data_IF_932797138180
#
_entry.id   IF_932797138180
#
_cell.length_a   1.000
_cell.length_b   1.000
_cell.length_c   1.000
_cell.angle_alpha   90.00
_cell.angle_beta   90.00
_cell.angle_gamma   90.00
#
_symmetry.space_group_name_H-M   'P 1'
#
loop_
_entity.id
_entity.type
_entity.pdbx_description
1 polymer ?
#
# COMPACT_ATOMS: atom_id res chain seq x y z
N UNK A 1 21.65 7.81 -9.00
CA UNK A 1 21.07 7.09 -8.24
C UNK A 1 21.24 7.79 -6.38
N UNK A 2 21.93 7.77 -5.99
CA UNK A 2 22.34 8.14 -4.57
C UNK A 2 22.01 9.81 -4.72
N UNK A 3 20.74 9.85 -4.03
CA UNK A 3 20.48 11.44 -3.38
C UNK A 3 21.24 11.82 -2.36
N UNK A 4 22.48 12.74 -3.12
CA UNK A 4 23.30 13.77 -2.51
C UNK A 4 23.65 15.33 -3.22
N UNK A 5 24.28 15.85 -2.81
CA UNK A 5 24.61 17.11 -3.28
C UNK A 5 23.22 18.19 -3.21
N UNK A 6 22.85 18.04 -2.46
CA UNK A 6 21.66 19.14 -1.89
C UNK A 6 22.32 20.34 -1.90
N UNK A 7 21.75 21.58 -2.34
CA UNK A 7 22.00 22.95 -2.13
C UNK A 7 22.57 23.47 -0.93
N UNK A 8 22.10 23.11 0.19
CA UNK A 8 21.96 23.47 1.65
C UNK A 8 23.31 22.97 2.38
N UNK A 9 23.56 21.43 2.12
CA UNK A 9 24.48 20.88 2.16
C UNK A 9 26.34 20.90 1.98
N UNK A 10 26.94 19.66 2.40
CA UNK A 10 28.17 20.03 2.15
C UNK A 10 28.94 18.61 1.74
N UNK A 11 28.06 17.48 2.03
CA UNK A 11 28.42 16.29 1.69
C UNK A 11 29.21 15.44 0.04
N UNK A 12 28.85 16.32 -0.57
CA UNK A 12 28.99 15.97 -1.98
C UNK A 12 29.95 16.73 -2.99
N UNK A 13 30.56 16.81 -3.86
CA UNK A 13 31.42 17.73 -4.81
C UNK A 13 30.05 18.33 -5.78
N UNK A 14 28.59 17.74 -5.51
CA UNK A 14 27.58 18.23 -6.69
C UNK A 14 26.96 18.79 -5.85
N UNK A 15 27.40 19.12 -4.58
CA UNK A 15 26.49 20.30 -3.93
C UNK A 15 26.81 21.34 -4.61
N UNK A 16 27.91 22.39 -4.62
CA UNK A 16 28.22 23.24 -5.35
C UNK A 16 27.96 23.75 -7.03
N UNK A 17 27.68 22.45 -7.75
CA UNK A 17 26.87 23.02 -9.02
C UNK A 17 25.36 23.16 -8.74
N UNK A 18 24.64 22.33 -7.65
CA UNK A 18 23.33 22.48 -6.78
C UNK A 18 22.86 23.54 -6.54
N UNK A 19 23.73 24.21 -5.75
CA UNK A 19 24.23 25.65 -5.79
C UNK A 19 23.99 26.73 -6.87
N UNK A 20 24.15 26.42 -7.74
CA UNK A 20 23.97 27.29 -9.04
C UNK A 20 23.01 27.04 -10.07
N UNK A 21 22.10 25.72 -10.07
CA UNK A 21 21.54 25.37 -10.50
C UNK A 21 20.10 25.37 -9.93
N UNK A 22 20.11 25.34 -8.64
CA UNK A 22 19.18 24.83 -7.89
C UNK A 22 19.16 26.19 -6.59
N UNK A 23 18.02 26.80 -6.82
CA UNK A 23 17.59 27.96 -5.48
C UNK A 23 17.36 27.13 -3.97
N UNK A 24 17.11 26.29 -4.14
CA UNK A 24 16.54 25.39 -2.69
C UNK A 24 16.37 23.97 -3.35
N UNK A 25 16.51 23.45 -1.60
CA UNK A 25 17.10 22.25 -1.93
C UNK A 25 15.66 20.91 -2.17
N UNK A 26 14.11 21.79 -1.99
CA UNK A 26 12.96 21.20 -2.85
C UNK A 26 12.85 21.16 -3.98
N UNK A 27 13.61 22.17 -4.99
CA UNK A 27 13.73 22.41 -6.44
C UNK A 27 14.62 21.49 -6.95
N UNK A 28 15.78 20.61 -6.09
CA UNK A 28 16.90 19.73 -6.57
C UNK A 28 16.00 18.28 -5.88
N UNK A 29 15.70 18.41 -5.09
CA UNK A 29 15.07 16.97 -4.88
C UNK A 29 13.52 17.06 -5.67
N UNK A 30 12.73 17.94 -6.58
CA UNK A 30 11.63 17.45 -7.66
C UNK A 30 12.46 17.16 -9.00
N UNK A 31 13.64 17.53 -9.15
CA UNK A 31 14.21 17.57 -10.70
C UNK A 31 14.94 16.49 -10.43
N UNK A 32 15.60 16.12 -9.03
CA UNK A 32 16.65 14.52 -8.81
C UNK A 32 15.62 13.36 -9.03
N UNK A 33 14.19 13.66 -7.99
CA UNK A 33 13.18 12.33 -8.48
C UNK A 33 12.54 12.21 -9.50
N UNK A 34 12.47 13.37 -10.80
CA UNK A 34 12.33 13.12 -12.31
C UNK A 34 13.55 12.71 -12.95
N UNK A 35 14.72 12.96 -12.81
CA UNK A 35 16.04 12.65 -12.97
C UNK A 35 15.98 10.88 -13.34
N UNK A 36 16.01 10.53 -11.81
CA UNK A 36 16.24 9.19 -10.97
C UNK A 36 15.12 8.26 -11.72
N UNK A 37 14.06 9.06 -11.82
CA UNK A 37 13.07 8.15 -12.46
C UNK A 37 13.35 7.45 -14.10
N UNK A 38 13.76 8.95 -14.97
CA UNK A 38 14.60 8.36 -16.13
C UNK A 38 15.74 7.57 -16.51
N UNK A 39 16.27 8.01 -15.19
CA UNK A 39 17.24 6.76 -15.36
C UNK A 39 17.27 5.60 -15.10
N UNK A 40 16.15 5.23 -13.90
CA UNK A 40 15.44 3.84 -13.96
C UNK A 40 14.99 3.25 -15.08
N UNK A 41 13.84 4.14 -15.78
CA UNK A 41 13.97 3.14 -17.26
C UNK A 41 15.10 2.71 -18.28
N UNK A 42 16.08 4.18 -18.39
CA UNK A 42 17.08 3.88 -18.68
C UNK A 42 17.94 2.55 -18.22
N UNK A 43 17.95 1.87 -17.70
CA UNK A 43 18.40 0.98 -16.55
C UNK A 43 17.47 -0.15 -17.29
N UNK A 44 16.58 -0.03 -17.58
CA UNK A 44 15.24 -1.38 -17.63
C UNK A 44 16.23 -1.31 -19.43
N UNK A 45 15.68 -0.32 -20.09
CA UNK A 45 16.65 -0.54 -21.52
C UNK A 45 17.95 -1.33 -21.74
N UNK A 46 19.43 -0.90 -20.80
CA UNK A 46 20.33 -1.75 -20.89
C UNK A 46 20.01 -2.62 -20.10
N UNK A 47 19.08 -3.10 -19.56
CA UNK A 47 19.04 -4.78 -19.21
C UNK A 47 18.29 -5.40 -20.29
N UNK A 48 17.86 -5.10 -21.13
CA UNK A 48 17.36 -6.20 -22.49
C UNK A 48 18.25 -6.04 -23.29
N UNK A 49 19.28 -5.41 -23.27
CA UNK A 49 20.44 -5.03 -24.23
C UNK A 49 21.59 -6.23 -23.71
N UNK A 50 22.06 -5.81 -22.50
CA UNK A 50 23.21 -6.07 -21.52
C UNK A 50 22.83 -6.81 -20.69
N UNK A 51 22.54 -7.74 -20.22
CA UNK A 51 21.68 -8.76 -19.24
C UNK A 51 22.15 -8.88 -18.38
N UNK A 52 23.45 -9.88 -18.66
CA UNK A 52 24.54 -10.73 -18.19
C UNK A 52 25.10 -9.57 -17.11
N UNK A 53 25.60 -8.38 -17.86
CA UNK A 53 26.36 -7.02 -17.43
C UNK A 53 25.30 -6.78 -15.98
N UNK A 54 24.44 -6.17 -15.96
CA UNK A 54 23.77 -5.57 -15.84
C UNK A 54 22.80 -6.33 -14.10
N UNK A 55 22.82 -7.56 -14.33
CA UNK A 55 22.92 -8.35 -13.42
C UNK A 55 23.59 -8.82 -12.32
N UNK A 56 25.22 -9.07 -12.72
CA UNK A 56 25.91 -8.94 -12.77
C UNK A 56 26.73 -8.07 -11.40
N UNK A 57 26.19 -6.73 -11.87
CA UNK A 57 26.54 -5.30 -11.25
C UNK A 57 25.70 -5.57 -10.01
N UNK A 58 24.28 -5.76 -10.38
CA UNK A 58 23.33 -5.63 -9.09
C UNK A 58 23.38 -6.92 -8.16
N UNK A 59 24.09 -8.02 -8.64
CA UNK A 59 24.37 -8.72 -7.72
C UNK A 59 25.64 -8.55 -6.98
N UNK A 60 26.67 -8.04 -7.37
CA UNK A 60 27.73 -7.37 -6.71
C UNK A 60 27.06 -6.31 -5.48
N UNK A 61 26.64 -5.51 -5.88
CA UNK A 61 25.82 -4.57 -5.27
C UNK A 61 25.15 -4.88 -3.87
N UNK A 62 24.12 -5.66 -4.16
CA UNK A 62 23.09 -5.98 -3.17
C UNK A 62 23.80 -7.08 -2.01
N UNK A 63 24.82 -8.05 -2.38
CA UNK A 63 26.28 -8.66 -1.79
C UNK A 63 26.72 -7.25 -0.93
N UNK A 64 27.27 -6.44 -1.49
CA UNK A 64 27.94 -5.75 -1.02
C UNK A 64 27.24 -4.77 0.50
N UNK A 65 25.94 -4.48 0.13
CA UNK A 65 25.39 -3.57 1.12
C UNK A 65 25.04 -4.23 1.95
N UNK A 66 24.53 -5.60 1.90
CA UNK A 66 24.20 -6.49 2.73
C UNK A 66 25.44 -7.23 3.98
N UNK A 67 26.44 -6.85 3.28
CA UNK A 67 27.61 -7.17 4.34
C UNK A 67 28.34 -6.03 5.06
N UNK A 68 27.60 -4.95 4.63
CA UNK A 68 28.06 -3.52 4.80
C UNK A 68 27.41 -3.21 6.27
N UNK A 69 27.69 -2.52 7.55
CA UNK A 69 26.87 -2.38 8.92
C UNK A 69 26.49 -0.68 8.74
N UNK A 70 24.71 -0.67 9.13
CA UNK A 70 23.87 0.13 8.96
C UNK A 70 24.59 1.62 9.12
N UNK A 71 24.44 2.26 8.94
CA UNK A 71 25.38 3.74 9.21
C UNK A 71 24.59 4.61 9.48
N UNK A 72 24.02 5.10 10.17
CA UNK A 72 23.04 6.30 10.78
C UNK A 72 23.33 7.75 10.73
N UNK A 73 24.68 7.83 10.38
CA UNK A 73 25.21 9.24 9.85
C UNK A 73 26.20 9.67 11.22
N UNK A 74 26.58 11.09 11.23
CA UNK A 74 27.20 11.49 12.33
C UNK A 74 26.57 12.23 13.56
N UNK A 75 24.89 11.43 13.79
CA UNK A 75 24.03 11.74 15.35
C UNK A 75 24.11 10.87 15.65
N UNK A 76 25.10 10.23 17.39
CA UNK A 76 25.18 9.10 17.80
C UNK A 76 24.42 8.40 18.94
N UNK A 77 23.03 9.75 18.49
CA UNK A 77 21.69 9.45 19.65
C UNK A 77 20.65 8.57 18.04
N UNK A 78 21.23 9.12 16.93
CA UNK A 78 20.11 8.52 16.16
C UNK A 78 20.11 6.89 16.01
N UNK A 79 18.97 6.10 16.60
CA UNK A 79 19.13 4.38 16.98
C UNK A 79 18.60 4.20 15.80
N UNK A 80 17.98 5.07 14.29
CA UNK A 80 17.53 4.49 13.31
C UNK A 80 18.00 5.74 11.84
N UNK A 81 18.17 4.98 11.01
CA UNK A 81 18.29 6.05 9.69
C UNK A 81 17.09 7.02 9.69
N UNK A 82 17.72 8.01 8.91
CA UNK A 82 16.47 8.84 8.39
C UNK A 82 16.93 9.36 7.22
N UNK A 83 16.22 9.76 6.17
CA UNK A 83 15.81 9.70 5.02
C UNK A 83 17.21 10.25 4.07
N UNK A 84 18.18 10.89 5.03
CA UNK A 84 19.54 11.36 4.63
C UNK A 84 21.32 10.86 5.24
N UNK A 85 20.39 9.47 5.98
CA UNK A 85 21.45 8.61 6.59
C UNK A 85 22.16 7.99 5.29
N UNK A 86 23.32 7.87 5.43
CA UNK A 86 24.06 6.88 4.10
C UNK A 86 24.15 5.64 3.77
N UNK A 87 23.56 4.83 4.23
CA UNK A 87 23.07 3.64 4.59
C UNK A 87 21.23 3.78 3.92
N UNK A 88 20.78 4.28 4.32
CA UNK A 88 19.46 4.39 3.34
C UNK A 88 19.46 5.34 2.06
N UNK A 89 20.67 5.97 2.23
CA UNK A 89 20.52 6.26 0.45
C UNK A 89 21.03 5.56 -0.20
N UNK A 90 22.05 4.34 -0.18
CA UNK A 90 22.50 3.76 -0.78
C UNK A 90 21.71 2.59 -1.18
N UNK A 91 20.79 1.96 0.21
CA UNK A 91 19.58 1.38 -0.59
C UNK A 91 18.67 1.55 -0.94
N UNK A 92 18.35 2.61 -0.48
CA UNK A 92 17.42 3.25 -1.69
C UNK A 92 17.52 3.15 -2.92
N UNK A 93 18.86 3.51 -3.39
CA UNK A 93 19.30 3.44 -4.70
C UNK A 93 19.49 2.20 -5.39
N UNK A 94 20.12 1.33 -4.82
CA UNK A 94 19.97 -0.29 -5.14
C UNK A 94 19.12 -0.52 -4.88
N UNK A 95 18.03 0.00 -4.48
CA UNK A 95 16.48 -0.84 -4.42
C UNK A 95 15.93 -0.63 -6.01
N UNK A 96 15.83 0.80 -6.18
CA UNK A 96 15.76 1.10 -7.66
C UNK A 96 16.30 -0.47 -8.72
N UNK A 97 17.81 0.07 -8.56
CA UNK A 97 17.99 -0.70 -9.24
C UNK A 97 18.35 -1.90 -9.69
N UNK A 98 17.79 -3.11 -8.67
CA UNK A 98 17.66 -4.03 -8.70
C UNK A 98 16.05 -4.40 -8.88
N UNK A 99 14.94 -3.28 -8.80
CA UNK A 99 13.80 -3.45 -9.29
C UNK A 99 13.70 -3.81 -10.80
N UNK A 100 14.79 -2.33 -11.36
CA UNK A 100 15.15 -2.72 -13.02
C UNK A 100 15.36 -3.14 -13.65
N UNK A 101 16.59 -4.25 -13.10
CA UNK A 101 16.89 -5.07 -13.79
C UNK A 101 16.14 -6.21 -13.66
N UNK A 102 15.60 -7.10 -12.59
CA UNK A 102 14.32 -7.60 -12.31
C UNK A 102 13.45 -7.88 -13.21
N UNK A 103 13.19 -6.56 -13.25
CA UNK A 103 11.53 -6.29 -14.28
C UNK A 103 11.84 -6.73 -15.84
N UNK A 104 13.06 -6.60 -16.30
CA UNK A 104 13.17 -6.84 -17.72
C UNK A 104 14.08 -8.25 -17.92
N UNK A 105 14.24 -8.55 -17.06
CA UNK A 105 15.45 -9.87 -16.70
C UNK A 105 14.39 -11.17 -17.35
N UNK A 106 15.41 -11.99 -18.19
CA UNK A 106 14.86 -12.86 -18.76
C UNK A 106 15.58 -14.48 -18.12
N UNK A 107 14.83 -15.33 -17.63
CA UNK A 107 15.59 -16.55 -16.58
C UNK A 107 16.06 -17.81 -17.87
N UNK A 108 16.32 -17.77 -19.15
CA UNK A 108 17.00 -18.30 -19.91
C UNK A 108 18.34 -19.33 -19.96
N UNK A 109 19.39 -18.46 -18.78
CA UNK A 109 20.22 -19.24 -18.25
C UNK A 109 20.45 -19.49 -16.98
N UNK A 110 20.81 -20.82 -16.80
CA UNK A 110 20.38 -21.47 -15.30
C UNK A 110 21.71 -21.38 -14.32
N UNK A 111 22.48 -20.67 -14.94
CA UNK A 111 23.64 -20.08 -14.08
C UNK A 111 23.17 -18.46 -13.62
N UNK A 112 22.72 -18.03 -13.89
CA UNK A 112 21.73 -17.07 -13.64
C UNK A 112 21.04 -17.39 -12.58
N UNK A 113 19.89 -18.13 -12.80
CA UNK A 113 18.96 -18.80 -12.04
C UNK A 113 19.46 -18.80 -10.92
N UNK A 114 21.07 -20.02 -10.70
CA UNK A 114 21.18 -20.35 -9.41
C UNK A 114 21.52 -18.88 -8.74
N UNK A 115 22.50 -18.02 -9.13
CA UNK A 115 22.74 -16.98 -8.17
C UNK A 115 21.59 -15.98 -7.99
N UNK A 116 20.49 -15.84 -9.17
CA UNK A 116 19.34 -15.21 -8.56
C UNK A 116 18.82 -16.09 -7.24
N UNK A 117 18.39 -16.72 -7.06
CA UNK A 117 18.36 -17.84 -5.80
C UNK A 117 19.10 -17.59 -4.57
N UNK A 118 20.52 -17.66 -4.79
CA UNK A 118 21.22 -16.85 -3.56
C UNK A 118 21.32 -15.35 -3.54
N UNK A 119 20.80 -14.98 -4.13
CA UNK A 119 20.56 -13.59 -3.80
C UNK A 119 18.99 -13.43 -2.98
N UNK A 120 18.32 -13.86 -3.63
CA UNK A 120 16.88 -14.40 -2.78
C UNK A 120 17.09 -14.94 -1.38
N UNK A 121 17.52 -15.63 -1.37
CA UNK A 121 17.99 -16.78 -0.06
C UNK A 121 18.90 -15.33 1.12
N UNK A 122 20.02 -14.89 0.22
CA UNK A 122 20.99 -13.63 1.07
C UNK A 122 19.94 -12.58 1.64
N UNK A 123 18.81 -11.69 1.23
CA UNK A 123 17.57 -11.08 1.01
C UNK A 123 16.93 -11.68 2.43
N UNK A 124 17.02 -12.84 1.98
CA UNK A 124 15.97 -13.75 3.33
C UNK A 124 16.38 -13.57 4.59
N UNK A 125 17.86 -14.13 4.36
CA UNK A 125 18.91 -13.72 5.84
C UNK A 125 18.98 -12.59 6.56
N UNK A 126 19.09 -11.58 5.88
CA UNK A 126 19.46 -10.16 6.30
C UNK A 126 17.84 -9.96 6.85
N UNK A 127 18.60 -9.48 8.43
CA UNK A 127 17.71 -9.02 9.62
C UNK A 127 18.35 -7.84 10.10
N UNK A 128 16.84 -6.69 10.33
CA UNK A 128 17.30 -5.35 10.61
C UNK A 128 16.29 -4.92 11.46
N UNK A 129 16.44 -4.23 12.36
CA UNK A 129 15.67 -3.12 13.11
C UNK A 129 15.22 -1.74 12.52
N UNK A 130 15.61 -1.58 11.61
CA UNK A 130 15.72 -0.60 10.80
C UNK A 130 14.59 -0.34 10.00
N UNK A 131 13.53 0.64 10.17
CA UNK A 131 12.35 0.56 9.37
C UNK A 131 12.91 1.25 7.76
N UNK A 132 13.40 1.94 7.74
CA UNK A 132 13.85 2.07 6.30
C UNK A 132 14.39 1.05 5.83
N UNK A 133 15.77 1.02 6.06
CA UNK A 133 16.18 -0.61 5.43
C UNK A 133 15.32 -2.02 5.15
N UNK A 134 14.50 -1.74 6.65
CA UNK A 134 13.72 -3.19 6.24
C UNK A 134 12.80 -2.68 5.45
N UNK A 135 12.18 -0.91 5.06
CA UNK A 135 11.14 -1.33 3.33
C UNK A 135 11.89 -1.20 2.65
N UNK A 136 13.39 -0.89 2.29
CA UNK A 136 14.45 -1.37 1.14
C UNK A 136 14.77 -2.62 0.71
N UNK A 137 14.53 -3.64 2.11
CA UNK A 137 14.62 -5.09 1.76
C UNK A 137 13.68 -5.92 1.24
N UNK A 138 12.72 -5.38 1.65
CA UNK A 138 11.81 -5.71 1.09
C UNK A 138 10.72 -5.42 -0.16
N UNK A 139 11.54 -4.20 -0.70
CA UNK A 139 11.47 -4.15 -1.84
C UNK A 139 12.53 -5.03 -2.46
N UNK A 140 13.67 -5.20 -2.19
CA UNK A 140 14.19 -6.24 -2.80
C UNK A 140 13.93 -7.29 -2.57
N UNK A 141 13.70 -7.87 -1.67
CA UNK A 141 12.44 -9.00 -1.78
C UNK A 141 11.86 -9.47 -2.48
N UNK A 142 10.81 -8.44 -3.10
CA UNK A 142 9.45 -8.45 -3.91
C UNK A 142 9.73 -8.17 -5.13
N UNK A 143 11.36 -7.87 -5.79
CA UNK A 143 11.83 -7.98 -7.23
C UNK A 143 12.82 -9.03 -7.46
N UNK A 144 13.11 -9.99 -6.38
CA UNK A 144 13.61 -11.26 -6.59
C UNK A 144 12.51 -12.61 -6.13
N UNK A 145 11.00 -12.06 -6.37
CA UNK A 145 10.11 -13.10 -6.86
C UNK A 145 9.92 -13.77 -7.84
N UNK A 146 10.74 -13.03 -9.26
CA UNK A 146 10.81 -13.97 -10.31
C UNK A 146 11.27 -15.17 -9.93
N UNK A 147 12.35 -15.60 -9.52
CA UNK A 147 13.24 -16.72 -8.84
C UNK A 147 12.12 -18.13 -7.93
N UNK A 148 11.34 -17.96 -7.62
CA UNK A 148 10.55 -18.42 -6.47
C UNK A 148 10.06 -19.75 -7.29
N UNK A 149 9.94 -19.45 -8.69
CA UNK A 149 8.99 -20.78 -9.65
C UNK A 149 10.34 -21.82 -9.69
N UNK A 150 11.49 -21.46 -9.64
CA UNK A 150 12.40 -22.37 -9.15
C UNK A 150 13.32 -22.89 -7.32
N UNK A 151 12.20 -22.27 -7.08
CA UNK A 151 12.87 -22.55 -5.60
C UNK A 151 11.34 -22.23 -4.64
N UNK A 152 10.60 -23.09 -5.33
CA UNK A 152 9.11 -23.15 -4.53
C UNK A 152 9.60 -23.80 -3.33
N UNK A 153 10.56 -24.22 -2.34
CA UNK A 153 10.47 -24.99 -0.57
C UNK A 153 11.08 -23.35 -0.24
N UNK A 154 11.32 -22.75 -0.81
CA UNK A 154 11.56 -21.07 0.26
C UNK A 154 10.22 -20.12 0.26
N UNK A 155 9.35 -20.82 -0.24
CA UNK A 155 7.80 -19.82 -0.26
C UNK A 155 7.57 -19.70 1.23
N UNK A 156 7.66 -20.86 2.23
CA UNK A 156 7.61 -20.58 3.31
C UNK A 156 8.49 -19.85 4.73
N UNK A 157 9.71 -19.41 4.26
CA UNK A 157 10.53 -18.28 4.65
C UNK A 157 9.93 -17.00 4.53
N UNK A 158 10.15 -16.85 2.95
CA UNK A 158 9.40 -15.65 2.16
C UNK A 158 8.02 -15.31 3.14
N UNK A 159 7.16 -15.99 3.44
CA UNK A 159 6.35 -15.39 3.81
C UNK A 159 6.10 -15.60 5.26
N UNK A 160 6.86 -16.31 6.07
CA UNK A 160 7.45 -15.55 7.37
C UNK A 160 8.34 -14.01 7.29
N UNK A 161 8.82 -13.89 6.79
CA UNK A 161 9.84 -12.88 6.54
C UNK A 161 8.36 -11.66 6.16
N UNK A 162 7.91 -11.64 5.29
CA UNK A 162 6.65 -10.62 5.01
C UNK A 162 6.07 -10.48 6.02
N UNK A 163 5.32 -11.53 6.52
CA UNK A 163 4.22 -11.47 8.14
C UNK A 163 5.49 -10.92 9.36
N UNK A 164 6.36 -10.91 9.08
CA UNK A 164 7.15 -10.73 10.57
C UNK A 164 7.11 -8.90 10.20
N UNK A 165 7.05 -8.63 8.75
CA UNK A 165 6.91 -6.78 8.51
C UNK A 165 5.95 -6.63 8.53
N UNK A 166 4.71 -7.06 8.68
CA UNK A 166 3.14 -6.89 8.55
C UNK A 166 3.17 -6.16 10.44
N UNK A 167 3.72 -7.28 11.01
CA UNK A 167 3.80 -7.12 12.38
C UNK A 167 4.31 -6.59 13.49
N UNK A 168 5.47 -5.46 12.32
CA UNK A 168 6.62 -4.61 12.66
C UNK A 168 5.94 -3.83 13.85
N UNK A 169 7.14 -3.92 15.02
CA UNK A 169 7.33 -2.87 15.72
C UNK A 169 8.68 -2.33 16.74
N UNK A 170 8.83 -1.02 17.04
CA UNK A 170 9.55 -0.68 17.32
C UNK A 170 9.59 -1.14 19.07
N UNK A 171 10.94 -1.15 19.82
CA UNK A 171 10.69 -1.34 21.40
C UNK A 171 9.36 -0.16 21.94
N UNK A 172 8.83 -0.58 22.45
CA UNK A 172 7.64 0.29 23.55
C UNK A 172 6.29 1.24 22.83
N UNK A 173 6.53 1.15 21.26
CA UNK A 173 5.63 1.46 20.50
C UNK A 173 4.06 0.27 20.52
N UNK A 174 3.27 1.30 20.63
CA UNK A 174 1.99 0.49 20.70
C UNK A 174 0.97 1.39 19.25
N UNK A 175 -0.07 0.44 18.82
CA UNK A 175 -0.84 0.69 17.45
C UNK A 175 -0.79 2.12 17.59
N UNK A 176 -1.28 2.96 18.64
CA UNK A 176 -1.55 4.68 18.58
C UNK A 176 -0.22 5.02 18.79
N UNK A 177 0.96 4.79 18.94
CA UNK A 177 2.51 5.18 18.88
C UNK A 177 3.11 5.00 17.94
N UNK A 178 2.90 4.21 17.32
CA UNK A 178 3.65 3.84 16.19
C UNK A 178 4.30 4.98 14.82
N UNK A 179 5.42 5.57 14.99
CA UNK A 179 6.05 6.45 14.23
C UNK A 179 5.23 6.26 12.50
N UNK A 180 5.92 7.07 12.07
CA UNK A 180 5.19 7.11 10.80
C UNK A 180 6.22 5.95 9.91
N UNK A 181 7.53 5.87 9.79
CA UNK A 181 8.05 5.06 8.76
C UNK A 181 7.92 3.26 9.53
N UNK A 182 7.54 3.49 10.87
CA UNK A 182 6.92 1.79 11.15
C UNK A 182 5.69 1.90 10.34
N UNK A 183 4.58 2.34 10.49
CA UNK A 183 3.41 2.53 9.74
C UNK A 183 3.80 2.03 8.52
N UNK A 184 4.69 3.00 7.36
CA UNK A 184 5.00 2.98 6.04
C UNK A 184 5.48 1.02 6.16
N UNK A 185 6.16 0.93 6.17
CA UNK A 185 6.96 -0.51 6.86
C UNK A 185 5.94 -1.70 6.69
N UNK A 186 4.92 -1.50 7.69
CA UNK A 186 3.64 -2.67 7.99
C UNK A 186 3.03 -2.23 6.65
N UNK A 187 2.72 -1.30 6.10
CA UNK A 187 1.58 -0.97 4.97
C UNK A 187 2.42 -1.86 3.66
N UNK A 188 3.78 -1.27 3.26
CA UNK A 188 4.65 -1.96 2.47
C UNK A 188 4.75 -3.43 2.38
N UNK A 189 4.89 -4.05 3.63
CA UNK A 189 4.96 -5.69 4.03
C UNK A 189 3.41 -6.10 3.17
N UNK A 190 2.28 -5.20 3.47
CA UNK A 190 0.88 -5.82 3.01
C UNK A 190 0.94 -5.67 1.80
N UNK A 191 1.80 -4.80 0.95
CA UNK A 191 1.35 -4.51 -0.60
C UNK A 191 2.14 -5.62 -1.55
N UNK A 192 3.75 -5.75 -0.58
CA UNK A 192 4.55 -7.08 -0.67
C UNK A 192 3.74 -8.27 -0.62
N UNK A 193 2.65 -8.58 0.34
CA UNK A 193 2.04 -10.10 0.36
C UNK A 193 1.01 -9.79 -0.80
N UNK A 194 0.20 -8.41 -1.30
CA UNK A 194 -0.83 -8.52 -2.55
C UNK A 194 -0.07 -8.43 -3.84
N UNK A 195 0.85 -8.35 -3.88
CA UNK A 195 1.85 -8.46 -5.15
C UNK A 195 2.35 -9.95 -4.47
N UNK A 196 3.00 -10.84 -4.00
CA UNK A 196 3.42 -11.96 -4.30
C UNK A 196 1.54 -12.72 -4.77
N UNK A 197 0.40 -12.92 -4.05
CA UNK A 197 -0.83 -13.24 -4.27
C UNK A 197 -0.86 -12.86 -5.64
N UNK A 198 -0.79 -11.72 -6.70
CA UNK A 198 -1.55 -11.09 -7.72
C UNK A 198 -0.54 -12.02 -8.43
N UNK A 199 0.90 -11.79 -8.11
CA UNK A 199 1.62 -12.05 -9.65
C UNK A 199 2.11 -14.06 -9.48
N UNK A 200 1.88 -14.56 -8.24
CA UNK A 200 2.39 -15.83 -8.16
C UNK A 200 1.60 -16.36 -7.74
N UNK A 201 0.00 -16.60 -8.37
CA UNK A 201 -1.31 -17.03 -7.51
C UNK A 201 -1.09 -18.86 -7.64
N UNK A 202 -0.45 -19.17 -8.98
CA UNK A 202 -0.26 -21.05 -8.36
C UNK A 202 0.23 -21.02 -7.66
N UNK A 203 1.37 -20.71 -7.19
CA UNK A 203 2.07 -21.03 -6.21
C UNK A 203 2.20 -20.63 -5.10
N UNK A 204 1.17 -19.53 -4.32
CA UNK A 204 0.37 -19.44 -3.04
C UNK A 204 -0.56 -19.98 -3.31
N UNK A 205 -1.66 -20.32 -4.05
CA UNK A 205 -2.56 -21.33 -3.93
C UNK A 205 -2.73 -23.06 -3.36
N UNK A 206 -1.24 -23.44 -3.09
CA UNK A 206 -1.31 -24.70 -2.52
C UNK A 206 -1.30 -24.54 -0.96
N UNK A 207 -0.74 -22.98 -0.51
CA UNK A 207 -0.71 -23.28 0.98
C UNK A 207 -1.62 -21.61 1.45
N UNK A 208 -2.83 -21.36 0.58
CA UNK A 208 -3.97 -21.13 0.97
C UNK A 208 -4.58 -20.69 2.27
N UNK A 209 -4.86 -22.05 2.85
CA UNK A 209 -5.52 -22.43 4.39
C UNK A 209 -4.79 -21.84 4.90
N UNK A 210 -3.15 -22.09 4.57
CA UNK A 210 -2.26 -21.74 6.23
C UNK A 210 -2.08 -20.33 5.53
N UNK A 211 -2.33 -19.95 5.08
CA UNK A 211 -2.38 -18.09 4.64
C UNK A 211 -3.39 -17.65 5.14
N UNK A 212 -4.61 -18.10 4.94
CA UNK A 212 -5.83 -17.84 5.88
C UNK A 212 -5.73 -17.89 7.21
N UNK A 213 -5.35 -19.14 7.76
CA UNK A 213 -5.16 -18.80 9.21
C UNK A 213 -3.88 -18.20 9.92
N UNK A 214 -3.24 -18.16 8.78
CA UNK A 214 -1.98 -16.66 10.12
C UNK A 214 -2.76 -15.66 10.36
N UNK A 215 -3.25 -15.31 8.93
CA UNK A 215 -3.85 -13.66 8.64
C UNK A 215 -5.24 -13.77 9.46
N UNK A 216 -5.76 -14.94 9.97
CA UNK A 216 -7.39 -15.06 10.80
C UNK A 216 -6.76 -14.62 12.23
N UNK A 217 -5.11 -15.50 12.67
CA UNK A 217 -4.46 -14.68 14.23
C UNK A 217 -4.28 -13.45 14.33
N UNK A 218 -3.72 -13.03 13.39
CA UNK A 218 -2.96 -11.68 13.24
C UNK A 218 -4.63 -10.37 13.37
N UNK A 219 -5.60 -11.04 12.41
CA UNK A 219 -6.74 -10.37 12.65
C UNK A 219 -7.80 -10.15 14.01
N UNK A 220 -7.56 -11.08 14.66
CA UNK A 220 -8.51 -11.62 15.74
C UNK A 220 -7.61 -10.81 16.87
N UNK A 221 -6.29 -9.85 16.84
CA UNK A 221 -5.52 -9.11 18.17
C UNK A 221 -5.99 -7.90 17.65
N UNK A 222 -7.25 -7.13 18.27
CA UNK A 222 -7.70 -5.88 17.81
C UNK A 222 -6.44 -4.80 17.82
N UNK A 223 -5.54 -5.11 18.58
CA UNK A 223 -4.28 -4.13 18.67
C UNK A 223 -3.08 -4.65 17.87
N UNK A 224 -3.20 -5.32 16.69
CA UNK A 224 -2.42 -5.37 15.76
C UNK A 224 -2.04 -4.57 14.43
N UNK A 225 -3.22 -4.94 13.78
CA UNK A 225 -3.72 -3.97 12.49
C UNK A 225 -4.47 -2.76 12.43
N UNK A 226 -3.96 -1.84 11.71
CA UNK A 226 -5.15 -0.80 11.34
C UNK A 226 -6.23 -1.56 10.54
N UNK A 227 -7.23 -0.63 10.28
CA UNK A 227 -8.52 -1.42 9.43
C UNK A 227 -8.20 -1.65 8.07
N UNK A 228 -6.76 -0.29 7.57
CA UNK A 228 -6.37 -0.44 6.21
C UNK A 228 -5.62 -1.76 5.87
N UNK A 229 -4.53 -2.04 6.96
CA UNK A 229 -3.80 -3.00 7.03
C UNK A 229 -4.99 -4.22 6.85
N UNK A 230 -5.46 -4.57 7.40
CA UNK A 230 -6.66 -5.66 7.39
C UNK A 230 -7.25 -5.45 5.85
N UNK A 231 -7.82 -4.78 5.47
CA UNK A 231 -8.27 -4.54 3.99
C UNK A 231 -7.18 -4.90 3.28
N UNK A 232 -5.92 -4.61 3.15
CA UNK A 232 -4.85 -4.47 2.11
C UNK A 232 -4.93 -6.54 2.24
N UNK A 233 -4.42 -7.05 3.33
CA UNK A 233 -4.61 -8.05 3.79
C UNK A 233 -5.51 -8.68 3.59
N UNK A 234 -6.96 -8.91 3.46
CA UNK A 234 -8.29 -9.15 2.83
C UNK A 234 -8.41 -9.52 1.70
N UNK A 235 -7.59 -8.57 0.59
CA UNK A 235 -7.95 -7.88 -1.02
C UNK A 235 -6.37 -9.49 -0.61
N UNK A 236 -5.16 -9.22 -1.02
CA UNK A 236 -4.51 -10.71 -0.95
C UNK A 236 -5.27 -11.94 -0.82
N UNK A 237 -5.78 -12.21 0.05
CA UNK A 237 -6.81 -13.15 0.75
C UNK A 237 -7.86 -13.54 -1.21
N UNK A 238 -8.66 -12.53 -1.13
CA UNK A 238 -9.45 -12.66 -2.30
C UNK A 238 -8.92 -12.66 -3.86
N UNK A 239 -7.34 -12.03 -4.03
CA UNK A 239 -6.51 -12.64 -5.38
C UNK A 239 -6.07 -13.94 -5.12
N UNK A 240 -5.95 -14.41 -4.29
CA UNK A 240 -5.36 -16.00 -4.17
C UNK A 240 -6.84 -17.03 -3.90
N UNK A 241 -8.21 -16.96 -3.85
CA UNK A 241 -9.17 -17.29 -3.99
C UNK A 241 -9.76 -17.45 -5.25
N UNK A 242 -9.67 -16.33 -6.25
CA UNK A 242 -9.69 -16.31 -7.69
C UNK A 242 -8.92 -17.99 -8.08
N UNK A 243 -8.25 -18.57 -7.92
CA UNK A 243 -7.37 -20.06 -7.88
C UNK A 243 -8.19 -20.93 -7.95
N UNK A 244 -9.57 -21.08 -7.27
CA UNK A 244 -10.64 -22.07 -6.65
C UNK A 244 -11.43 -22.51 -7.95
N UNK A 245 -11.38 -21.37 -9.08
CA UNK A 245 -11.67 -22.05 -10.06
C UNK A 245 -13.14 -22.18 -9.82
N UNK A 246 -13.94 -22.04 -9.17
CA UNK A 246 -15.09 -22.79 -8.85
C UNK A 246 -15.83 -20.87 -8.06
N UNK A 247 -17.06 -20.96 -8.38
CA UNK A 247 -18.12 -19.84 -8.53
C UNK A 247 -18.55 -19.98 -6.94
N UNK A 248 -19.11 -21.48 -6.33
CA UNK A 248 -19.57 -21.54 -5.40
C UNK A 248 -18.95 -21.63 -4.24
N UNK A 249 -17.62 -21.67 -4.15
CA UNK A 249 -16.28 -21.43 -3.20
C UNK A 249 -16.19 -19.96 -3.02
N UNK A 250 -15.64 -19.59 -4.47
CA UNK A 250 -15.27 -17.93 -4.55
C UNK A 250 -16.38 -16.88 -3.65
N UNK A 251 -17.68 -17.35 -4.12
CA UNK A 251 -18.91 -16.72 -3.71
C UNK A 251 -18.96 -16.44 -2.11
N UNK A 252 -18.88 -17.60 -1.49
CA UNK A 252 -19.18 -18.40 -0.15
C UNK A 252 -17.79 -17.99 0.69
N UNK A 253 -17.18 -17.70 -0.07
CA UNK A 253 -15.42 -17.75 0.84
C UNK A 253 -15.80 -15.11 1.10
N UNK A 254 -15.82 -15.15 -0.34
CA UNK A 254 -16.54 -13.34 -0.54
C UNK A 254 -17.38 -12.97 0.42
N UNK A 255 -18.58 -13.74 0.64
CA UNK A 255 -19.10 -14.16 2.09
C UNK A 255 -19.27 -13.78 3.20
N UNK A 256 -18.55 -14.86 3.25
CA UNK A 256 -17.65 -14.85 4.73
C UNK A 256 -16.90 -13.62 5.03
N UNK A 257 -15.78 -13.24 4.03
CA UNK A 257 -15.29 -12.01 4.14
C UNK A 257 -15.77 -10.97 4.44
N UNK A 258 -16.98 -10.38 4.03
CA UNK A 258 -17.73 -8.98 3.51
C UNK A 258 -18.87 -9.39 5.33
N UNK A 259 -19.03 -10.27 5.90
CA UNK A 259 -19.96 -10.68 7.07
C UNK A 259 -19.58 -9.63 8.01
N UNK A 260 -18.28 -8.80 8.30
CA UNK A 260 -18.16 -7.19 9.48
C UNK A 260 -18.52 -6.23 8.36
N UNK A 261 -18.18 -6.38 6.92
CA UNK A 261 -19.04 -5.02 6.44
C UNK A 261 -20.60 -4.69 6.77
N UNK A 262 -21.19 -6.45 6.14
CA UNK A 262 -22.67 -6.47 6.22
C UNK A 262 -23.10 -5.92 7.53
N UNK A 263 -22.49 -5.92 8.23
CA UNK A 263 -23.33 -6.14 9.59
C UNK A 263 -23.26 -4.28 10.16
N UNK A 264 -22.35 -3.59 10.05
CA UNK A 264 -21.90 -2.36 9.91
C UNK A 264 -22.89 -1.21 8.78
N UNK A 265 -22.46 -2.30 7.89
CA UNK A 265 -23.01 -1.10 6.27
C UNK A 265 -24.55 -1.45 6.59
N UNK A 266 -25.05 -2.89 6.95
CA UNK A 266 -26.81 -2.54 6.81
C UNK A 266 -27.04 -2.12 8.14
N UNK A 267 -26.46 -1.74 9.20
CA UNK A 267 -27.07 -1.43 10.56
C UNK A 267 -28.41 0.08 10.39
N UNK A 268 -29.08 -0.01 11.14
CA UNK A 268 -30.23 1.37 11.17
C UNK A 268 -29.12 3.04 11.22
N UNK A 269 -28.37 2.64 12.58
CA UNK A 269 -27.06 3.88 12.45
C UNK A 269 -26.75 4.09 10.71
N UNK A 270 -26.48 3.68 10.35
CA UNK A 270 -25.65 3.69 8.92
C UNK A 270 -26.39 4.23 8.14
N UNK A 271 -27.96 3.10 7.68
CA UNK A 271 -28.79 4.07 6.75
C UNK A 271 -29.39 5.12 7.63
N UNK A 272 -29.55 5.76 8.30
CA UNK A 272 -30.36 6.85 9.23
C UNK A 272 -29.28 8.18 9.06
N UNK A 273 -27.71 7.83 8.94
CA UNK A 273 -26.57 8.83 8.79
C UNK A 273 -26.51 8.76 6.83
N UNK A 274 -26.80 7.69 6.07
CA UNK A 274 -26.64 8.24 5.14
C UNK A 274 -27.94 8.41 4.23
N UNK A 275 -29.03 8.92 4.97
CA UNK A 275 -30.65 9.05 4.13
C UNK A 275 -30.51 10.68 3.51
N UNK A 276 -29.77 11.35 4.80
CA UNK A 276 -29.55 12.72 4.73
C UNK A 276 -28.20 13.64 4.91
N UNK A 277 -27.91 14.29 4.21
CA UNK A 277 -26.43 15.57 4.39
C UNK A 277 -26.88 15.82 6.19
N UNK A 278 -27.75 16.56 6.49
CA UNK A 278 -27.44 16.96 8.50
C UNK A 278 -27.56 15.75 8.75
N UNK A 279 -28.51 14.44 8.92
CA UNK A 279 -27.59 13.03 9.55
C UNK A 279 -26.03 12.60 9.53
N UNK A 280 -25.83 12.92 8.04
CA UNK A 280 -24.58 12.15 7.83
C UNK A 280 -23.65 13.35 8.45
N UNK A 281 -23.51 14.80 8.42
CA UNK A 281 -22.79 15.79 9.06
C UNK A 281 -22.60 15.03 10.49
N UNK A 282 -24.16 15.26 11.33
CA UNK A 282 -23.80 14.61 12.81
C UNK A 282 -23.07 13.06 12.65
N UNK A 283 -23.23 12.49 12.34
CA UNK A 283 -22.78 11.28 12.19
C UNK A 283 -21.27 11.02 12.10
N UNK A 284 -20.33 12.08 11.32
CA UNK A 284 -19.23 12.16 10.90
C UNK A 284 -18.86 13.03 11.91
N UNK A 285 -19.10 14.13 12.59
CA UNK A 285 -18.78 14.96 13.97
C UNK A 285 -18.30 16.77 12.95
N UNK A 286 -19.16 16.60 11.53
CA UNK A 286 -18.78 18.02 10.94
C UNK A 286 -19.16 19.08 11.25
N UNK A 287 -20.70 18.92 12.04
CA UNK A 287 -21.66 19.69 12.52
C UNK A 287 -21.36 20.35 14.03
N UNK A 288 -20.06 19.62 14.77
CA UNK A 288 -19.47 19.30 15.78
C UNK A 288 -18.31 20.49 16.00
N UNK A 289 -17.81 20.89 16.63
CA UNK A 289 -16.43 21.86 17.54
C UNK A 289 -15.47 20.45 17.14
N UNK A 290 -14.02 20.82 16.55
CA UNK A 290 -13.02 20.01 16.70
C UNK A 290 -12.94 19.48 18.03
N UNK A 291 -12.22 17.80 17.75
CA UNK A 291 -11.66 17.20 18.99
C UNK A 291 -10.38 17.12 19.14
N UNK A 292 -9.89 17.49 20.14
CA UNK A 292 -8.36 16.70 20.36
C UNK A 292 -8.60 16.59 22.30
N UNK A 293 -7.52 15.77 22.47
CA UNK A 293 -6.55 14.74 21.81
C UNK A 293 -7.86 13.76 20.63
N UNK A 294 -7.13 13.32 19.33
CA UNK A 294 -7.69 12.60 18.69
C UNK A 294 -8.59 11.36 19.09
N UNK A 295 -7.65 10.92 20.24
CA UNK A 295 -8.52 9.64 21.38
C UNK A 295 -9.91 9.59 22.09
N UNK A 296 -10.28 11.25 21.80
CA UNK A 296 -11.31 11.33 22.75
C UNK A 296 -12.92 12.08 21.00
N UNK A 297 -11.54 11.62 20.01
CA UNK A 297 -13.02 12.21 19.08
C UNK A 297 -13.81 10.89 18.70
N UNK A 298 -15.29 10.44 19.23
CA UNK A 298 -15.88 9.46 18.92
C UNK A 298 -16.43 9.62 17.71
N UNK A 299 -16.66 10.78 16.87
CA UNK A 299 -16.79 10.43 15.39
C UNK A 299 -16.04 9.87 14.34
N UNK A 300 -14.53 10.27 14.79
CA UNK A 300 -13.40 9.65 13.94
C UNK A 300 -13.46 8.22 13.91
N UNK A 301 -14.47 7.25 15.14
CA UNK A 301 -14.72 6.13 14.99
C UNK A 301 -15.53 5.48 13.82
N UNK A 302 -16.80 6.56 13.56
CA UNK A 302 -17.56 6.79 12.59
C UNK A 302 -17.19 6.80 11.11
N UNK A 303 -16.30 7.68 11.25
CA UNK A 303 -15.49 8.12 9.54
C UNK A 303 -14.75 6.85 9.84
N UNK A 304 -14.17 6.16 10.49
CA UNK A 304 -12.99 5.33 10.00
C UNK A 304 -13.86 3.80 10.00
N UNK A 305 -14.94 3.68 10.48
CA UNK A 305 -16.34 2.42 10.25
C UNK A 305 -16.26 2.40 8.63
N UNK A 306 -16.94 3.72 8.59
CA UNK A 306 -17.24 3.95 6.90
C UNK A 306 -15.97 3.72 5.80
N UNK A 307 -14.71 4.57 6.11
CA UNK A 307 -13.89 3.99 5.36
C UNK A 307 -13.63 2.64 5.37
N UNK A 308 -13.55 1.71 6.10
CA UNK A 308 -12.88 0.83 6.34
C UNK A 308 -14.30 0.15 5.58
N UNK A 309 -15.74 0.01 5.49
CA UNK A 309 -16.67 -0.24 4.62
C UNK A 309 -16.87 -0.15 3.15
N UNK A 310 -16.08 1.03 2.81
CA UNK A 310 -15.83 1.85 1.66
C UNK A 310 -14.78 1.13 0.99
N UNK A 311 -13.76 0.73 1.31
CA UNK A 311 -12.19 0.09 0.90
C UNK A 311 -12.97 -1.37 0.70
N UNK A 312 -13.26 -2.02 1.75
CA UNK A 312 -13.41 -3.67 1.43
C UNK A 312 -14.41 -3.84 0.28
N UNK A 313 -15.80 -2.70 0.45
CA UNK A 313 -16.19 -3.28 -0.93
C UNK A 313 -15.74 -3.10 -2.35
N UNK A 314 -14.93 -1.96 -2.21
CA UNK A 314 -13.88 -1.40 -3.35
C UNK A 314 -12.81 -2.60 -3.55
N UNK A 315 -12.34 -3.33 -2.48
CA UNK A 315 -11.26 -4.30 -2.95
C UNK A 315 -12.07 -5.46 -3.75
N UNK A 316 -13.42 -6.01 -3.01
CA UNK A 316 -13.87 -7.16 -3.36
C UNK A 316 -14.36 -6.90 -5.07
N UNK A 317 -14.85 -5.97 -5.44
CA UNK A 317 -15.38 -5.46 -6.44
C UNK A 317 -13.91 -5.61 -7.93
N UNK A 318 -13.01 -4.87 -7.46
CA UNK A 318 -11.54 -4.88 -8.19
C UNK A 318 -10.98 -6.20 -8.18
N UNK A 319 -10.85 -7.05 -7.03
CA UNK A 319 -9.99 -8.33 -7.13
C UNK A 319 -10.90 -9.58 -6.93
N UNK A 320 -12.22 -9.57 -7.20
CA UNK A 320 -12.97 -10.84 -7.60
C UNK A 320 -12.91 -11.24 -9.31
N UNK A 321 -12.40 -12.22 -9.64
CA UNK A 321 -12.67 -12.42 -11.04
C UNK A 321 -12.90 -13.96 -11.22
N UNK A 322 -13.44 -13.98 -12.68
CA UNK A 322 -13.31 -15.24 -13.03
C UNK A 322 -12.39 -15.67 -13.91
N UNK A 323 -12.12 -17.13 -13.80
CA UNK A 323 -10.98 -17.63 -14.80
C UNK A 323 -10.82 -16.98 -16.00
N UNK A 324 -9.79 -16.83 -16.88
CA UNK A 324 -9.74 -16.21 -17.82
C UNK A 324 -9.69 -17.40 -18.96
N UNK A 325 -9.64 -18.61 -18.50
CA UNK A 325 -10.22 -19.76 -19.63
C UNK A 325 -11.30 -20.02 -19.35
N UNK A 326 -12.17 -20.00 -21.00
CA UNK A 326 -13.51 -20.23 -20.62
C UNK A 326 -13.75 -21.64 -20.61
N UNK A 327 -13.07 -22.33 -20.90
CA UNK A 327 -13.56 -24.16 -20.48
C UNK A 327 -13.47 -24.04 -18.60
N UNK A 328 -12.51 -23.46 -18.05
CA UNK A 328 -12.48 -23.44 -16.72
C UNK A 328 -13.51 -22.44 -16.32
N UNK A 329 -13.51 -21.67 -16.74
CA UNK A 329 -15.12 -20.87 -16.28
C UNK A 329 -16.22 -21.57 -16.45
N UNK A 330 -16.72 -21.96 -17.81
CA UNK A 330 -17.66 -23.40 -17.20
C UNK A 330 -17.79 -24.20 -16.47
N UNK A 331 -17.23 -25.02 -16.43
CA UNK A 331 -16.42 -26.29 -15.83
C UNK A 331 -17.11 -25.31 -14.29
N UNK A 332 -16.23 -24.28 -13.75
CA UNK A 332 -16.32 -23.85 -12.61
C UNK A 332 -17.84 -23.01 -12.48
N UNK A 333 -18.78 -23.07 -13.19
CA UNK A 333 -19.85 -22.82 -13.01
C UNK A 333 -20.34 -21.28 -12.95
N UNK A 334 -19.28 -19.97 -13.91
CA UNK A 334 -18.74 -19.03 -13.77
C UNK A 334 -20.16 -18.25 -14.81
N UNK A 335 -20.06 -19.19 -15.90
CA UNK A 335 -21.12 -18.53 -17.10
C UNK A 335 -22.58 -19.03 -16.25
N UNK A 336 -23.32 -17.41 -16.97
CA UNK A 336 -24.46 -16.95 -16.77
C UNK A 336 -25.29 -17.62 -18.13
N UNK A 337 -24.95 -17.67 -18.88
CA UNK A 337 -25.56 -17.69 -20.25
C UNK A 337 -25.09 -18.10 -21.61
N UNK A 338 -25.32 -18.31 -22.76
CA UNK A 338 -23.84 -18.05 -24.13
C UNK A 338 -25.27 -17.63 -25.28
N UNK A 339 -24.76 -16.35 -25.57
CA UNK A 339 -25.29 -15.58 -26.20
C UNK A 339 -25.98 -16.06 -27.64
N UNK A 340 -26.90 -16.11 -28.60
CA UNK A 340 -26.73 -16.29 -29.97
C UNK A 340 -25.71 -16.35 -30.61
N UNK A 341 -25.25 -15.21 -30.36
CA UNK A 341 -23.73 -14.47 -31.07
C UNK A 341 -22.14 -15.71 -30.49
N UNK A 342 -22.98 -16.60 -29.72
CA UNK A 342 -21.36 -17.36 -29.43
C UNK A 342 -20.65 -16.66 -28.17
N UNK A 343 -20.75 -15.87 -27.51
CA UNK A 343 -21.07 -15.24 -26.60
C UNK A 343 -20.94 -15.68 -25.33
N UNK A 344 -19.94 -15.54 -23.99
CA UNK A 344 -20.17 -15.98 -22.74
C UNK A 344 -20.67 -14.60 -22.41
N UNK A 345 -21.72 -14.79 -21.17
CA UNK A 345 -22.31 -14.12 -20.20
C UNK A 345 -21.64 -14.41 -19.11
N UNK A 346 -20.66 -14.11 -18.22
CA UNK A 346 -20.13 -14.19 -17.18
C UNK A 346 -20.72 -13.69 -15.79
N UNK A 347 -20.96 -13.94 -14.29
CA UNK A 347 -21.17 -14.03 -13.28
C UNK A 347 -20.12 -13.95 -12.42
N UNK A 348 -20.09 -12.43 -12.02
CA UNK A 348 -18.99 -12.86 -10.83
C UNK A 348 -19.45 -13.09 -9.69
N UNK A 349 -18.38 -13.75 -8.77
CA UNK A 349 -18.57 -14.22 -7.42
C UNK A 349 -19.13 -13.30 -6.44
N UNK A 350 -19.07 -11.63 -7.03
CA UNK A 350 -19.51 -11.14 -5.36
C UNK A 350 -20.40 -10.14 -5.60
N UNK A 351 -20.84 -10.42 -6.78
CA UNK A 351 -22.54 -10.30 -7.60
C UNK A 351 -23.11 -9.59 -6.15
N UNK A 352 -23.89 -10.86 -5.54
CA UNK A 352 -24.98 -11.05 -4.68
C UNK A 352 -24.81 -10.55 -3.37
N UNK A 353 -23.38 -10.18 -3.11
CA UNK A 353 -23.12 -9.56 -1.91
C UNK A 353 -22.82 -8.12 -2.14
N UNK A 354 -22.40 -7.80 -3.29
CA UNK A 354 -22.33 -6.20 -3.60
C UNK A 354 -23.27 -5.85 -3.49
N UNK A 355 -24.43 -6.17 -4.34
CA UNK A 355 -25.62 -5.52 -4.83
C UNK A 355 -26.62 -5.25 -3.78
N UNK A 356 -26.50 -6.43 -2.52
CA UNK A 356 -27.23 -6.06 -1.58
C UNK A 356 -26.62 -4.81 -0.23
N UNK A 357 -25.19 -4.13 -0.52
CA UNK A 357 -24.79 -3.23 0.12
C UNK A 357 -24.96 -1.63 -0.91
N UNK A 358 -25.32 -2.08 -2.46
CA UNK A 358 -24.95 -0.64 -2.93
C UNK A 358 -26.34 -0.03 -2.73
N UNK A 359 -27.34 -0.01 -2.19
CA UNK A 359 -28.56 0.68 -1.88
C UNK A 359 -27.75 1.63 -0.94
N UNK A 360 -27.19 1.53 0.37
CA UNK A 360 -26.40 2.48 0.89
C UNK A 360 -25.30 2.90 0.51
N UNK A 361 -24.39 2.66 -0.82
CA UNK A 361 -23.79 3.50 -1.70
C UNK A 361 -23.83 4.45 -2.02
N UNK A 362 -25.11 4.26 -2.62
CA UNK A 362 -25.83 5.76 -3.57
C UNK A 362 -26.46 6.25 -2.65
N UNK A 363 -26.65 5.97 -1.31
CA UNK A 363 -27.34 7.07 -0.40
C UNK A 363 -26.45 7.58 0.46
N UNK A 364 -25.11 7.23 0.59
CA UNK A 364 -24.24 7.38 0.77
C UNK A 364 -23.71 8.64 0.05
N UNK A 365 -23.01 8.60 -1.01
CA UNK A 365 -22.78 9.48 -2.57
C UNK A 365 -23.92 10.34 -2.58
N UNK A 366 -24.83 10.23 -2.63
CA UNK A 366 -26.18 11.36 -2.34
C UNK A 366 -25.45 12.34 -1.49
N UNK A 367 -25.69 11.76 -0.23
CA UNK A 367 -25.53 12.84 0.75
C UNK A 367 -24.15 13.32 1.22
N UNK A 368 -23.58 12.93 0.80
CA UNK A 368 -22.13 13.63 0.29
C UNK A 368 -21.95 14.35 -0.51
N UNK A 369 -22.61 14.09 -1.83
CA UNK A 369 -22.70 15.22 -2.85
C UNK A 369 -23.93 16.13 -2.21
N UNK A 370 -25.03 16.41 -1.57
CA UNK A 370 -25.99 17.23 -1.09
C UNK A 370 -25.14 18.26 -0.32
N UNK A 371 -23.83 17.55 0.84
CA UNK A 371 -23.07 18.61 1.37
C UNK A 371 -22.81 19.48 0.66
N UNK A 372 -22.28 19.85 -0.13
CA UNK A 372 -21.79 21.03 -0.95
C UNK A 372 -23.17 22.16 -1.85
N UNK A 373 -23.94 21.54 -1.36
CA UNK A 373 -25.06 22.54 -1.24
C UNK A 373 -25.49 23.85 -0.51
N UNK A 374 -25.40 24.81 -0.81
CA UNK A 374 -25.56 26.56 0.33
C UNK A 374 -26.08 25.95 1.35
N UNK A 375 -27.26 25.23 1.31
CA UNK A 375 -28.62 24.93 2.69
C UNK A 375 -27.70 23.80 3.66
N UNK A 376 -26.97 23.32 3.43
CA UNK A 376 -26.09 22.27 4.21
C UNK A 376 -24.68 23.08 4.42
N UNK A 377 -24.16 23.74 3.57
CA UNK A 377 -22.72 24.74 3.94
C UNK A 377 -22.79 25.15 5.34
N UNK A 378 -23.99 25.74 5.03
CA UNK A 378 -24.29 26.54 6.12
C UNK A 378 -24.44 25.49 8.00
N UNK A 379 -24.61 24.59 7.99
CA UNK A 379 -25.20 23.88 9.00
C UNK A 379 -23.54 23.51 9.58
N UNK A 380 -22.70 23.14 9.16
CA UNK A 380 -21.20 22.90 9.18
C UNK A 380 -20.65 23.70 10.56
N UNK A 381 -19.46 22.94 11.49
CA UNK A 381 -18.81 23.73 12.32
C UNK A 381 -18.27 25.09 11.53
N UNK A 382 -18.27 25.77 12.51
CA UNK A 382 -17.34 27.69 12.08
C UNK A 382 -15.96 26.77 12.14
N UNK A 383 -14.93 26.11 12.16
CA UNK A 383 -14.06 25.14 12.50
C UNK A 383 -13.26 24.81 11.49
N UNK A 384 -14.52 24.17 11.23
CA UNK A 384 -14.51 23.24 9.90
C UNK A 384 -14.94 23.81 8.34
N UNK A 385 -15.24 25.01 8.60
CA UNK A 385 -15.45 25.94 7.10
C UNK A 385 -14.62 25.37 6.11
N UNK A 386 -13.23 24.88 6.46
CA UNK A 386 -12.31 24.71 5.00
C UNK A 386 -12.12 23.49 4.97
N UNK A 387 -13.08 22.60 5.51
CA UNK A 387 -13.28 21.32 5.42
C UNK A 387 -13.21 20.70 4.15
N UNK A 388 -13.93 21.45 2.92
CA UNK A 388 -14.44 20.80 1.57
C UNK A 388 -13.10 21.41 0.97
N UNK A 389 -12.37 22.23 1.36
CA UNK A 389 -11.00 23.18 0.70
C UNK A 389 -10.35 22.15 -0.03
N UNK A 390 -9.75 21.84 -0.96
CA UNK A 390 -8.54 21.57 -2.09
C UNK A 390 -7.74 21.24 -1.04
N UNK A 391 -6.96 20.29 -0.17
CA UNK A 391 -5.70 19.82 0.41
C UNK A 391 -4.57 20.62 0.13
N UNK A 392 -4.25 21.29 1.05
CA UNK A 392 -2.74 22.11 0.62
C UNK A 392 -1.78 21.48 -0.19
N UNK A 393 -1.80 20.42 -0.24
CA UNK A 393 -0.90 19.86 -0.94
C UNK A 393 -1.11 19.40 -2.04
N UNK A 394 -2.26 19.15 -2.50
CA UNK A 394 -2.77 19.25 -3.32
C UNK A 394 -3.02 20.86 -4.29
N UNK A 395 -3.19 21.64 -3.90
CA UNK A 395 -3.12 22.91 -4.40
C UNK A 395 -1.35 23.04 -4.60
N UNK A 396 -0.78 23.34 -3.77
CA UNK A 396 0.77 22.86 -4.00
C UNK A 396 1.41 22.03 -5.49
N UNK A 397 1.19 21.18 -5.13
CA UNK A 397 1.02 19.84 -6.49
C UNK A 397 0.88 20.33 -7.73
N UNK A 398 -0.68 21.22 -7.84
CA UNK A 398 -1.36 22.06 -9.13
C UNK A 398 -0.12 23.27 -9.58
N UNK A 399 -0.28 23.94 -8.65
CA UNK A 399 0.81 25.32 -8.39
C UNK A 399 2.25 25.48 -9.36
N UNK A 400 2.55 23.68 -9.01
CA UNK A 400 3.84 23.23 -9.03
C UNK A 400 4.96 23.71 -8.37
N UNK A 401 4.56 24.20 -6.70
CA UNK A 401 5.36 24.45 -5.84
C UNK A 401 5.66 23.06 -4.98
N UNK A 402 6.84 22.62 -5.00
CA UNK A 402 7.65 21.12 -4.57
C UNK A 402 7.69 21.24 -2.68
N UNK A 403 6.59 20.21 -2.07
CA UNK A 403 6.65 20.10 -0.90
C UNK A 403 7.96 20.40 0.02
N UNK A 404 8.22 20.78 1.38
CA UNK A 404 8.95 20.54 2.03
C UNK A 404 9.61 18.89 2.25
N UNK A 405 11.22 18.56 2.11
CA UNK A 405 11.81 17.49 2.88
C UNK A 405 11.93 17.28 3.89
N UNK A 406 10.10 16.94 4.10
CA UNK A 406 10.07 16.26 6.17
C UNK A 406 10.36 14.82 6.05
N UNK A 407 10.98 14.55 7.33
CA UNK A 407 11.76 13.71 7.93
C UNK A 407 10.71 12.48 8.46
N UNK A 408 10.53 11.51 7.62
CA UNK A 408 9.90 10.19 8.51
C UNK A 408 10.03 9.31 9.76
N UNK A 409 11.14 10.00 10.24
CA UNK A 409 11.40 9.20 11.92
C UNK A 409 10.71 9.75 13.01
N UNK A 410 10.12 11.08 12.68
CA UNK A 410 9.11 11.39 13.64
C UNK A 410 7.99 10.67 14.48
N UNK A 411 7.19 11.20 15.51
CA UNK A 411 6.15 11.04 15.93
C UNK A 411 5.36 11.26 14.42
N UNK A 412 4.08 10.38 14.31
CA UNK A 412 3.23 11.24 13.25
C UNK A 412 2.45 12.03 13.93
N UNK A 413 2.90 13.56 13.74
CA UNK A 413 2.02 14.83 14.26
C UNK A 413 0.09 13.99 13.81
N UNK A 414 -0.25 13.85 15.06
CA UNK A 414 -1.85 13.71 14.66
C UNK A 414 -2.29 14.59 13.72
N UNK A 415 -2.80 14.94 12.32
CA UNK A 415 -2.81 15.60 11.73
C UNK A 415 -3.87 16.78 12.33
N UNK A 416 -3.77 18.13 12.42
CA UNK A 416 -4.91 18.83 12.94
C UNK A 416 -6.45 18.27 12.47
N UNK A 417 -7.97 17.99 13.54
CA UNK A 417 -8.79 17.95 13.43
C UNK A 417 -9.22 18.43 11.58
N UNK A 418 -8.95 19.46 11.20
CA UNK A 418 -9.30 19.94 10.60
C UNK A 418 -8.84 19.05 8.96
N UNK A 419 -7.64 18.77 9.13
CA UNK A 419 -7.09 18.26 7.62
C UNK A 419 -7.41 16.71 8.22
N UNK A 420 -7.40 15.67 9.27
CA UNK A 420 -8.17 14.81 9.47
C UNK A 420 -9.57 14.46 8.84
N UNK A 421 -10.76 16.07 8.85
CA UNK A 421 -11.66 15.90 8.29
C UNK A 421 -11.67 15.69 6.90
N UNK A 422 -10.65 17.12 6.40
CA UNK A 422 -10.35 17.52 4.62
C UNK A 422 -9.87 15.48 4.08
N UNK A 423 -9.28 14.82 4.86
CA UNK A 423 -8.64 13.77 4.39
C UNK A 423 -9.55 12.66 4.07
N UNK A 424 -10.16 12.63 5.07
CA UNK A 424 -12.00 11.38 5.30
C UNK A 424 -12.53 11.70 3.86
N UNK A 425 -12.86 13.38 3.60
CA UNK A 425 -14.44 13.67 3.06
C UNK A 425 -13.80 13.56 1.29
N UNK A 426 -12.25 13.98 1.19
CA UNK A 426 -11.47 14.13 0.27
C UNK A 426 -11.75 12.13 -0.62
N UNK A 427 -11.04 11.52 0.29
CA UNK A 427 -10.98 9.89 0.37
C UNK A 427 -11.87 9.36 0.01
N UNK A 428 -13.09 9.69 0.89
CA UNK A 428 -14.24 9.35 0.25
C UNK A 428 -15.22 9.31 -0.88
N UNK A 429 -14.92 10.68 -1.53
CA UNK A 429 -15.21 10.81 -2.72
C UNK A 429 -14.38 10.08 -3.92
N UNK A 430 -13.07 10.06 -3.16
CA UNK A 430 -12.58 9.31 -4.52
C UNK A 430 -12.31 7.75 -4.92
N UNK A 431 -13.15 7.12 -3.66
CA UNK A 431 -12.89 5.75 -3.67
C UNK A 431 -13.90 5.62 -4.67
N UNK A 432 -15.02 6.14 -5.13
CA UNK A 432 -16.13 5.38 -6.02
C UNK A 432 -15.88 6.27 -7.32
#
# INVERSE_FOLDING_TARGET
MVKVGYPSQQNSPSCEYARLDFEHDEEFASFFSKYRAEIADTIRQLTMVTQKFTFSFVSQWLRTIIAKPVDTGEDPSAANCNLSSPSFLEWDSLTMFVEGVMSRLSLDDENQVHEGVDLLNLVLAFETQDPLILSCSLSCLSSLFIFLKYTPGVLPTVLKKIFAAVIFNLPGQTKSTRSKAVKNVRQHACSVLVKICKDYQTLMFPVFKDLCGCMQAIIQDQDQLSQMEECILTEALILVSNQHEDFAKQSAFLAEKLKPVQRFWSSEEFRQAFMYPDKLMHFIGLDQAPVEPSSEDTCGINRSHISYCTHMILAVIKRSTWPKDSEKASMGGFVFHKLESGEYVMKNPATRQIHGLLGNVLYLLKSMNMLFCEENLKLRHPEFAKAYDVLDNDIQSLMGIQPPCVDNTGNALCKHPLQRMQHFLTEGYDIW
#
